data_IF_743276134453
#
_entry.id   IF_743276134453
#
_cell.length_a   1.000
_cell.length_b   1.000
_cell.length_c   1.000
_cell.angle_alpha   90.00
_cell.angle_beta   90.00
_cell.angle_gamma   90.00
#
_symmetry.space_group_name_H-M   'P 1'
#
loop_
_entity.id
_entity.type
_entity.pdbx_description
1 polymer ?
#
# COMPACT_ATOMS: atom_id res chain seq x y z
N UNK A 1 -32.50 8.76 -25.62
CA UNK A 1 -32.31 7.48 -25.06
C UNK A 1 -31.41 8.21 -23.88
N UNK A 2 -31.98 7.58 -22.65
CA UNK A 2 -31.46 8.45 -21.21
C UNK A 2 -30.22 7.59 -20.97
N UNK A 3 -28.52 8.13 -20.82
CA UNK A 3 -27.98 7.24 -20.29
C UNK A 3 -28.06 6.41 -18.89
N UNK A 4 -26.95 5.63 -19.12
CA UNK A 4 -26.79 4.77 -17.60
C UNK A 4 -25.76 5.33 -16.70
N UNK A 5 -25.69 6.11 -15.63
CA UNK A 5 -25.71 7.00 -14.68
C UNK A 5 -24.51 5.75 -13.98
N UNK A 6 -25.07 4.45 -13.15
CA UNK A 6 -24.06 3.28 -13.01
C UNK A 6 -24.81 3.42 -11.36
N UNK A 7 -23.92 2.70 -10.94
CA UNK A 7 -24.36 2.46 -8.79
C UNK A 7 -24.48 3.71 -8.59
N UNK A 8 -25.77 4.33 -8.65
CA UNK A 8 -25.62 5.37 -7.58
C UNK A 8 -26.69 6.00 -6.31
N UNK A 9 -26.44 4.74 -5.78
CA UNK A 9 -27.98 4.46 -4.38
C UNK A 9 -28.09 5.62 -3.53
N UNK A 10 -27.31 6.63 -3.63
CA UNK A 10 -27.43 7.88 -2.79
C UNK A 10 -28.20 8.93 -3.66
N UNK A 11 -27.85 9.04 -5.34
CA UNK A 11 -28.78 10.11 -5.89
C UNK A 11 -29.94 9.68 -5.63
N UNK A 12 -30.99 11.16 -5.84
CA UNK A 12 -32.09 10.94 -5.86
C UNK A 12 -32.91 9.91 -6.96
N UNK A 13 -33.93 9.29 -5.82
CA UNK A 13 -34.64 8.27 -7.05
C UNK A 13 -35.40 8.73 -8.15
N UNK A 14 -35.73 10.16 -8.31
CA UNK A 14 -36.49 10.41 -9.43
C UNK A 14 -35.32 10.36 -10.68
N UNK A 15 -33.79 10.19 -10.39
CA UNK A 15 -32.77 10.78 -11.09
C UNK A 15 -33.08 9.72 -12.44
N UNK A 16 -32.82 9.98 -13.14
CA UNK A 16 -33.13 9.11 -14.63
C UNK A 16 -32.00 8.39 -15.04
N UNK A 17 -31.28 6.98 -15.31
CA UNK A 17 -30.49 5.98 -15.21
C UNK A 17 -29.57 5.91 -14.24
N UNK A 18 -30.09 5.75 -12.75
CA UNK A 18 -28.98 5.41 -12.26
C UNK A 18 -29.53 3.86 -11.38
N UNK A 19 -28.60 3.24 -11.29
CA UNK A 19 -28.74 1.61 -10.43
C UNK A 19 -28.72 1.76 -9.59
N UNK A 20 -29.22 1.60 -8.56
CA UNK A 20 -29.70 0.90 -6.90
C UNK A 20 -29.57 -0.24 -6.26
N UNK A 21 -29.20 -1.36 -7.13
CA UNK A 21 -28.77 -2.28 -7.36
C UNK A 21 -28.65 -3.13 -8.17
N UNK A 22 -26.97 -3.78 -7.84
CA UNK A 22 -26.47 -4.22 -9.25
C UNK A 22 -25.36 -5.36 -8.99
N UNK A 23 -25.50 -6.55 -9.41
CA UNK A 23 -24.68 -7.75 -8.70
C UNK A 23 -23.36 -8.06 -10.22
N UNK A 24 -22.15 -7.94 -10.16
CA UNK A 24 -21.30 -8.87 -11.27
C UNK A 24 -21.52 -7.45 -12.43
N UNK A 25 -21.55 -6.71 -11.90
CA UNK A 25 -21.19 -5.15 -13.31
C UNK A 25 -20.58 -4.39 -13.08
N UNK A 26 -19.68 -4.39 -14.33
CA UNK A 26 -18.87 -2.59 -13.96
C UNK A 26 -18.67 -1.95 -15.06
N UNK A 27 -18.56 -0.50 -15.06
CA UNK A 27 -18.28 0.27 -15.72
C UNK A 27 -17.68 0.00 -17.08
N UNK A 28 -18.08 0.60 -18.06
CA UNK A 28 -17.79 0.83 -19.29
C UNK A 28 -17.74 1.46 -20.60
N UNK A 29 -17.09 1.92 -21.33
CA UNK A 29 -17.20 3.12 -21.97
C UNK A 29 -18.44 3.37 -23.14
N UNK A 30 -19.37 2.42 -23.37
CA UNK A 30 -20.62 1.91 -23.89
C UNK A 30 -21.30 1.58 -22.71
N UNK A 31 -21.05 1.93 -21.06
CA UNK A 31 -22.30 1.84 -20.36
C UNK A 31 -21.96 0.80 -19.48
N UNK A 32 -22.11 -0.06 -18.80
CA UNK A 32 -21.69 -1.38 -18.59
C UNK A 32 -21.99 -2.54 -19.00
N UNK A 33 -20.92 -3.27 -18.15
CA UNK A 33 -20.24 -4.86 -18.72
C UNK A 33 -20.27 -5.88 -17.67
N UNK A 34 -20.21 -6.80 -17.59
CA UNK A 34 -20.38 -8.03 -16.96
C UNK A 34 -18.86 -8.48 -16.04
N UNK A 35 -18.67 -8.14 -14.92
CA UNK A 35 -17.31 -7.91 -14.22
C UNK A 35 -16.21 -9.43 -14.27
N UNK A 36 -14.97 -9.32 -14.10
CA UNK A 36 -14.52 -10.46 -14.63
C UNK A 36 -14.76 -11.47 -13.30
N UNK A 37 -14.51 -13.16 -14.04
CA UNK A 37 -14.96 -13.83 -12.83
C UNK A 37 -13.42 -14.30 -12.75
N UNK A 38 -13.30 -15.15 -11.56
CA UNK A 38 -12.05 -15.37 -10.75
C UNK A 38 -11.94 -16.42 -11.94
N UNK A 39 -10.22 -16.41 -12.33
CA UNK A 39 -9.50 -17.92 -12.71
C UNK A 39 -8.71 -17.91 -11.81
N UNK A 40 -8.63 -19.39 -11.84
CA UNK A 40 -7.58 -20.93 -11.48
C UNK A 40 -6.10 -20.38 -11.60
N UNK A 41 -5.22 -19.77 -11.47
CA UNK A 41 -3.83 -19.51 -11.51
C UNK A 41 -3.06 -20.62 -12.20
N UNK A 42 -3.21 -21.95 -11.23
CA UNK A 42 -3.06 -23.56 -11.37
C UNK A 42 -1.58 -23.62 -10.41
N UNK A 43 -1.14 -22.82 -10.00
CA UNK A 43 -0.04 -22.64 -9.02
C UNK A 43 -0.71 -23.64 -8.09
N UNK A 44 0.55 -24.71 -7.60
CA UNK A 44 0.21 -25.24 -5.96
C UNK A 44 -0.24 -24.25 -4.59
N UNK A 45 -1.11 -25.31 -4.10
CA UNK A 45 -1.79 -24.36 -3.24
C UNK A 45 -0.28 -24.63 -1.89
N UNK A 46 -0.47 -23.44 -1.12
CA UNK A 46 0.32 -23.26 0.14
C UNK A 46 -0.48 -23.67 1.37
N UNK A 47 0.91 -23.97 2.00
CA UNK A 47 0.17 -24.83 3.46
C UNK A 47 0.01 -23.32 4.33
N UNK A 48 0.20 -22.37 4.54
CA UNK A 48 0.16 -20.98 4.86
C UNK A 48 -0.71 -20.05 4.86
N UNK A 49 -1.34 -19.60 4.86
CA UNK A 49 -2.26 -18.02 5.19
C UNK A 49 -1.29 -16.74 4.48
N UNK A 50 -1.73 -16.40 3.24
CA UNK A 50 -0.85 -15.45 2.70
C UNK A 50 -0.83 -14.04 3.20
N UNK A 51 -0.01 -13.07 3.46
CA UNK A 51 0.02 -11.93 4.64
C UNK A 51 0.52 -11.00 3.34
N UNK A 52 0.28 -11.12 2.00
CA UNK A 52 1.17 -10.17 1.29
C UNK A 52 1.90 -10.79 0.29
N UNK A 53 1.82 -10.51 -1.27
CA UNK A 53 2.31 -11.13 -2.53
C UNK A 53 2.60 -9.48 -2.90
N UNK A 54 3.64 -9.81 -4.41
CA UNK A 54 4.13 -8.57 -4.97
C UNK A 54 4.84 -9.72 -6.37
N UNK A 55 4.48 -9.27 -7.11
CA UNK A 55 4.79 -9.16 -8.58
C UNK A 55 5.77 -7.82 -8.95
N UNK A 56 7.40 -8.73 -9.25
CA UNK A 56 8.36 -7.48 -9.37
C UNK A 56 9.32 -7.91 -10.96
N UNK A 57 9.64 -6.72 -11.49
CA UNK A 57 10.23 -7.33 -12.95
C UNK A 57 11.51 -6.28 -12.19
N UNK A 58 12.44 -6.86 -12.66
CA UNK A 58 14.10 -6.79 -12.28
C UNK A 58 14.59 -5.77 -13.81
N UNK A 59 15.94 -5.44 -13.56
CA UNK A 59 16.39 -4.88 -14.66
C UNK A 59 16.59 -5.23 -16.04
N UNK A 60 16.82 -6.88 -15.76
CA UNK A 60 16.94 -7.66 -16.95
C UNK A 60 15.34 -7.96 -17.58
N UNK A 61 14.47 -7.55 -17.49
CA UNK A 61 13.27 -7.52 -17.58
C UNK A 61 12.45 -8.96 -17.23
N UNK A 62 13.61 -9.75 -16.24
CA UNK A 62 12.86 -10.73 -15.47
C UNK A 62 12.01 -10.56 -14.43
N UNK A 63 10.65 -11.93 -14.53
CA UNK A 63 9.63 -11.17 -13.38
C UNK A 63 10.30 -12.48 -12.51
N UNK A 64 9.52 -11.86 -10.91
CA UNK A 64 9.64 -12.55 -9.81
C UNK A 64 8.46 -12.54 -8.85
N UNK A 65 7.88 -13.40 -8.44
CA UNK A 65 6.63 -13.57 -7.68
C UNK A 65 6.82 -13.70 -6.42
N UNK A 66 6.70 -13.07 -5.42
CA UNK A 66 6.66 -13.44 -3.73
C UNK A 66 5.43 -13.43 -3.23
N UNK A 67 5.47 -14.25 -2.44
CA UNK A 67 4.66 -14.07 -1.30
C UNK A 67 4.58 -14.47 0.00
N UNK A 68 4.70 -13.90 0.71
CA UNK A 68 4.78 -14.30 2.74
C UNK A 68 3.56 -14.50 2.98
N UNK A 69 3.62 -15.37 3.69
CA UNK A 69 2.83 -15.85 4.84
C UNK A 69 3.21 -16.08 6.26
N UNK A 70 2.41 -16.37 6.65
CA UNK A 70 2.63 -16.34 8.43
C UNK A 70 4.02 -16.95 9.04
N UNK A 71 4.75 -18.11 8.55
CA UNK A 71 5.61 -18.47 8.64
C UNK A 71 6.97 -18.38 7.56
N UNK A 72 6.58 -18.15 6.13
CA UNK A 72 7.83 -18.06 5.03
C UNK A 72 7.58 -17.22 3.83
N UNK A 73 8.65 -16.87 3.49
CA UNK A 73 8.60 -15.91 2.21
C UNK A 73 8.45 -16.56 1.17
N UNK A 74 7.94 -17.11 0.18
CA UNK A 74 7.80 -17.77 -0.90
C UNK A 74 8.19 -17.38 -2.79
N UNK A 75 8.50 -18.50 -3.25
CA UNK A 75 8.78 -17.60 -4.54
C UNK A 75 8.06 -18.65 -5.83
N UNK A 76 7.61 -18.04 -6.27
CA UNK A 76 6.43 -19.05 -7.50
C UNK A 76 7.52 -18.51 -8.30
N UNK A 77 7.59 -20.08 -9.11
CA UNK A 77 8.33 -20.51 -10.27
C UNK A 77 7.44 -21.52 -11.14
N UNK A 78 7.33 -21.18 -12.14
CA UNK A 78 6.19 -22.37 -13.00
C UNK A 78 5.15 -21.92 -11.88
N UNK A 79 4.27 -23.30 -11.64
CA UNK A 79 3.44 -23.69 -10.67
C UNK A 79 4.19 -23.60 -9.18
N UNK A 80 5.49 -23.77 -8.83
CA UNK A 80 5.52 -24.51 -7.78
C UNK A 80 6.32 -23.08 -6.90
N UNK A 81 5.46 -23.23 -5.70
CA UNK A 81 6.37 -22.35 -4.37
C UNK A 81 7.73 -22.78 -3.65
N UNK A 82 8.75 -21.98 -3.93
CA UNK A 82 9.98 -22.39 -3.27
C UNK A 82 9.90 -21.44 -2.36
N UNK A 83 10.53 -22.26 -0.93
CA UNK A 83 10.97 -21.19 0.06
C UNK A 83 12.37 -20.30 -0.27
N UNK A 84 12.11 -18.93 0.18
CA UNK A 84 13.41 -18.14 0.11
C UNK A 84 12.96 -17.53 1.05
N UNK A 85 12.93 -18.28 2.21
CA UNK A 85 12.90 -17.00 3.79
C UNK A 85 14.33 -17.10 4.09
N UNK A 86 14.76 -15.96 4.78
CA UNK A 86 16.04 -16.40 5.41
C UNK A 86 16.06 -17.34 6.10
N UNK A 87 17.51 -17.36 6.45
CA UNK A 87 17.91 -18.58 7.24
C UNK A 87 17.51 -18.40 8.85
N UNK A 88 17.73 -19.60 9.40
CA UNK A 88 16.85 -19.73 11.08
C UNK A 88 14.96 -20.72 10.94
N UNK A 89 15.15 -21.38 11.81
CA UNK A 89 13.77 -21.94 11.95
C UNK A 89 13.16 -22.08 13.51
N UNK A 90 11.80 -21.44 13.45
CA UNK A 90 11.02 -20.70 12.19
C UNK A 90 12.06 -19.51 11.72
N UNK A 91 11.91 -19.17 10.39
CA UNK A 91 12.17 -17.80 9.84
C UNK A 91 11.64 -16.91 10.61
N UNK A 92 10.10 -16.52 10.47
CA UNK A 92 9.24 -15.92 10.53
C UNK A 92 7.78 -16.29 11.66
N UNK A 93 7.30 -15.50 12.45
CA UNK A 93 6.18 -15.78 13.27
C UNK A 93 5.70 -14.88 13.21
N UNK A 94 4.83 -14.22 12.43
CA UNK A 94 4.19 -13.14 12.19
C UNK A 94 2.45 -12.84 13.25
N UNK A 95 2.16 -11.52 14.23
CA UNK A 95 1.26 -11.80 15.03
C UNK A 95 -0.19 -11.33 13.46
N UNK A 96 -1.39 -11.73 14.24
CA UNK A 96 -2.60 -11.71 13.70
C UNK A 96 -2.92 -10.30 12.25
N UNK A 97 -2.06 -9.35 12.98
CA UNK A 97 -2.77 -8.10 12.12
C UNK A 97 -1.13 -7.70 11.32
N UNK A 98 -0.23 -8.49 11.35
CA UNK A 98 1.44 -8.29 10.56
C UNK A 98 0.71 -8.90 9.05
N UNK A 99 0.83 -7.66 8.43
CA UNK A 99 1.30 -8.13 6.66
C UNK A 99 2.51 -7.50 6.53
N UNK A 100 2.88 -8.68 5.24
CA UNK A 100 4.04 -8.61 4.35
C UNK A 100 4.10 -6.45 3.78
N UNK A 101 5.07 -6.09 3.65
CA UNK A 101 5.30 -5.01 2.81
C UNK A 101 6.14 -5.38 2.25
N UNK A 102 6.37 -4.80 0.84
CA UNK A 102 7.13 -4.87 -0.56
C UNK A 102 7.54 -4.02 -0.94
N UNK A 103 8.96 -3.70 -1.33
CA UNK A 103 9.76 -2.69 -1.99
C UNK A 103 10.40 -3.18 -3.02
N UNK A 104 10.59 -2.59 -4.72
CA UNK A 104 11.47 -3.70 -5.66
C UNK A 104 12.48 -1.77 -5.69
N UNK A 105 13.76 -2.47 -5.26
CA UNK A 105 14.58 -1.17 -5.85
C UNK A 105 16.02 -1.59 -6.51
N UNK A 106 16.06 -1.43 -7.62
CA UNK A 106 17.04 -1.55 -8.73
C UNK A 106 16.56 -3.15 -8.90
N UNK A 107 17.70 -4.20 -8.47
CA UNK A 107 17.20 -5.27 -8.82
C UNK A 107 17.29 -5.98 -7.86
N UNK A 108 17.28 -5.28 -5.95
CA UNK A 108 16.78 -6.42 -4.69
C UNK A 108 15.44 -5.75 -4.46
N UNK A 109 14.53 -7.18 -4.10
CA UNK A 109 13.27 -6.79 -3.49
C UNK A 109 13.38 -7.00 -2.06
N UNK A 110 13.28 -5.39 -1.45
CA UNK A 110 13.08 -5.79 -0.44
C UNK A 110 11.48 -6.06 0.42
N UNK A 111 11.61 -6.47 1.44
CA UNK A 111 10.49 -7.31 2.34
C UNK A 111 10.99 -7.03 3.93
N UNK A 112 9.49 -6.72 4.56
CA UNK A 112 9.45 -6.34 6.29
C UNK A 112 8.33 -6.68 6.18
N UNK A 113 7.62 -6.90 7.98
CA UNK A 113 6.49 -6.54 9.06
C UNK A 113 6.72 -6.19 9.53
N UNK A 114 6.26 -5.84 10.68
CA UNK A 114 6.36 -4.97 12.05
C UNK A 114 6.89 -5.99 12.63
N UNK A 115 6.68 -7.42 12.53
CA UNK A 115 7.58 -8.78 13.51
C UNK A 115 9.41 -8.89 13.35
N UNK A 116 9.71 -8.53 11.98
CA UNK A 116 10.57 -8.53 11.62
C UNK A 116 11.31 -7.07 10.88
N UNK A 117 12.94 -7.21 10.71
CA UNK A 117 13.76 -6.81 10.36
C UNK A 117 13.41 -6.56 8.56
N UNK A 118 13.77 -5.13 7.93
CA UNK A 118 13.61 -5.32 6.45
C UNK A 118 14.54 -5.89 6.11
N UNK A 119 14.62 -6.96 5.27
CA UNK A 119 15.18 -8.23 4.26
C UNK A 119 15.37 -8.26 2.78
N UNK A 120 16.38 -8.57 2.18
CA UNK A 120 16.35 -8.61 0.66
C UNK A 120 16.23 -9.75 0.23
N UNK A 121 16.50 -9.79 -0.79
CA UNK A 121 16.34 -10.84 -1.95
C UNK A 121 16.82 -9.89 -3.62
N UNK A 122 18.16 -10.54 -4.24
CA UNK A 122 18.47 -10.46 -5.45
C UNK A 122 18.34 -11.23 -6.23
N UNK A 123 18.63 -12.72 -5.75
CA UNK A 123 18.92 -13.85 -6.56
C UNK A 123 18.47 -15.27 -5.75
N UNK A 124 18.19 -15.22 -4.12
CA UNK A 124 18.02 -15.79 -3.68
C UNK A 124 17.35 -15.89 -2.63
N UNK A 125 17.50 -16.68 -1.35
CA UNK A 125 16.71 -16.31 -0.38
C UNK A 125 17.03 -15.02 0.43
N UNK A 126 15.92 -14.54 0.95
CA UNK A 126 15.81 -13.04 1.88
C UNK A 126 17.35 -13.27 2.67
N UNK A 127 18.04 -12.08 2.77
CA UNK A 127 18.85 -11.92 3.95
C UNK A 127 18.46 -10.58 4.78
N UNK A 128 18.87 -10.67 6.10
CA UNK A 128 18.73 -9.25 6.99
C UNK A 128 19.49 -8.02 6.41
N UNK A 129 18.84 -6.79 6.41
CA UNK A 129 19.42 -5.44 6.33
C UNK A 129 19.96 -4.91 7.25
N UNK A 130 21.53 -5.20 7.72
CA UNK A 130 22.21 -4.65 8.31
C UNK A 130 21.47 -3.41 9.05
N UNK A 131 21.12 -2.83 10.43
CA UNK A 131 20.84 -2.03 11.14
C UNK A 131 19.74 -1.40 10.29
N UNK A 132 18.86 -1.73 9.55
CA UNK A 132 17.88 -1.68 9.07
C UNK A 132 16.54 -1.17 9.98
N UNK A 133 15.58 -0.58 10.08
CA UNK A 133 14.15 -1.13 11.11
C UNK A 133 13.81 -2.24 11.02
N UNK A 134 12.40 -2.63 11.76
CA UNK A 134 11.51 -3.06 11.46
C UNK A 134 10.78 -2.14 11.22
N UNK A 135 9.18 -2.29 10.20
CA UNK A 135 8.16 -1.33 9.41
C UNK A 135 7.10 -1.98 9.16
N UNK A 136 6.07 -1.29 9.58
CA UNK A 136 4.92 -1.56 8.54
C UNK A 136 4.92 -1.60 7.47
N UNK A 137 5.39 -0.34 6.78
CA UNK A 137 5.21 -0.31 5.23
C UNK A 137 6.25 -0.08 4.70
N UNK A 138 6.84 -0.11 3.45
CA UNK A 138 8.16 -0.03 2.47
C UNK A 138 7.80 0.66 1.34
N UNK A 139 8.56 1.27 0.86
CA UNK A 139 7.99 1.91 -0.87
C UNK A 139 9.01 2.68 -1.04
N UNK A 140 9.91 2.40 -2.14
CA UNK A 140 10.98 3.32 -3.34
C UNK A 140 10.43 4.31 -3.79
N UNK A 141 11.12 5.56 -3.75
CA UNK A 141 10.69 6.73 -3.95
C UNK A 141 11.80 6.79 -4.95
N UNK A 142 11.98 7.84 -6.35
CA UNK A 142 13.09 8.09 -7.20
C UNK A 142 12.74 9.87 -7.62
N UNK A 143 13.99 10.31 -6.39
CA UNK A 143 14.04 11.95 -6.91
C UNK A 143 14.61 12.53 -7.60
N UNK A 144 14.85 13.19 -7.96
CA UNK A 144 16.04 13.86 -9.16
C UNK A 144 17.20 13.65 -8.66
N UNK A 145 17.86 13.82 -7.47
CA UNK A 145 19.22 13.41 -7.03
C UNK A 145 19.03 12.18 -6.73
N UNK A 146 18.24 11.06 -7.13
CA UNK A 146 18.26 9.71 -6.60
C UNK A 146 17.47 8.73 -6.01
N UNK A 147 17.41 7.50 -5.72
CA UNK A 147 16.58 6.60 -5.35
C UNK A 147 16.48 6.96 -3.75
N UNK A 148 15.48 6.37 -2.64
CA UNK A 148 15.60 5.75 -1.33
C UNK A 148 14.56 5.25 -1.37
N UNK A 149 15.15 4.25 -0.14
CA UNK A 149 13.67 2.79 0.27
C UNK A 149 13.32 3.61 2.07
N UNK A 150 12.07 3.76 1.51
CA UNK A 150 11.61 4.66 2.75
C UNK A 150 10.92 3.10 3.77
N UNK A 151 10.73 3.64 5.05
CA UNK A 151 10.19 2.91 5.96
C UNK A 151 9.42 3.84 6.62
N UNK A 152 8.00 3.11 7.14
CA UNK A 152 7.39 3.84 8.10
C UNK A 152 6.24 3.13 8.97
N UNK A 153 5.94 3.47 10.30
CA UNK A 153 5.71 3.02 11.40
C UNK A 153 6.64 1.89 11.82
N UNK A 154 7.71 2.26 12.65
CA UNK A 154 8.91 1.55 12.74
C UNK A 154 8.83 0.75 14.05
N UNK A 155 9.95 -0.03 14.27
CA UNK A 155 10.67 -0.60 15.27
C UNK A 155 11.93 -0.65 15.44
N UNK A 156 12.70 -0.23 16.13
CA UNK A 156 14.29 -0.29 16.09
C UNK A 156 14.95 -0.38 17.75
N UNK A 157 15.99 -0.09 17.44
CA UNK A 157 16.77 -0.14 18.63
C UNK A 157 17.10 0.91 19.30
N UNK A 158 17.00 2.01 18.64
CA UNK A 158 17.53 3.22 18.84
C UNK A 158 16.32 4.37 19.35
N UNK A 159 15.10 4.22 18.41
CA UNK A 159 13.57 4.64 19.14
C UNK A 159 12.89 3.98 19.71
N UNK A 160 13.17 2.38 19.84
CA UNK A 160 11.73 1.31 20.23
C UNK A 160 10.85 1.47 18.97
N UNK A 161 9.35 1.16 19.65
CA UNK A 161 8.14 1.13 18.95
C UNK A 161 8.02 2.77 18.83
N UNK A 162 7.97 3.25 17.69
CA UNK A 162 7.86 4.59 16.95
C UNK A 162 6.92 5.15 15.68
N UNK A 163 5.28 4.41 15.85
CA UNK A 163 4.28 4.08 14.81
C UNK A 163 4.17 5.42 13.93
N UNK A 164 4.72 6.72 14.60
CA UNK A 164 4.27 8.00 13.77
C UNK A 164 5.85 8.19 12.93
N UNK A 165 6.98 7.33 12.86
CA UNK A 165 8.51 7.53 12.70
C UNK A 165 8.14 7.20 11.13
N UNK A 166 9.03 7.94 10.75
CA UNK A 166 9.74 7.55 9.15
C UNK A 166 11.18 7.85 9.06
N UNK A 167 11.42 6.40 7.92
CA UNK A 167 13.27 6.52 7.80
C UNK A 167 13.27 6.91 6.32
N UNK A 168 14.58 7.01 5.51
CA UNK A 168 14.75 6.48 4.42
C UNK A 168 16.27 6.25 4.78
N UNK A 169 16.53 5.25 3.56
CA UNK A 169 17.97 4.75 3.60
C UNK A 169 18.44 5.50 2.66
N UNK A 170 20.14 5.33 3.08
CA UNK A 170 21.14 6.07 2.46
C UNK A 170 20.05 6.53 0.52
N UNK A 171 20.90 7.53 -0.11
CA UNK A 171 20.98 7.72 -1.88
C UNK A 171 21.63 6.95 -2.20
N UNK A 172 20.63 6.19 -3.46
CA UNK A 172 20.64 4.79 -4.29
C UNK A 172 21.21 3.53 -3.53
N UNK A 173 21.14 3.76 -2.42
CA UNK A 173 21.43 2.97 -1.26
C UNK A 173 20.26 2.33 -0.30
N UNK A 174 19.35 1.09 -0.63
CA UNK A 174 18.65 0.38 0.18
C UNK A 174 19.02 -0.64 1.54
N UNK A 175 20.46 -0.41 1.47
CA UNK A 175 21.40 -1.13 2.45
C UNK A 175 21.65 -0.75 3.61
N UNK A 176 21.94 0.93 3.80
CA UNK A 176 22.44 1.85 4.96
C UNK A 176 21.52 2.39 5.56
N UNK A 177 21.46 1.88 6.72
CA UNK A 177 19.85 2.93 7.28
C UNK A 177 20.75 3.83 8.69
N UNK A 178 22.20 3.50 8.71
CA UNK A 178 22.86 4.52 9.75
C UNK A 178 22.65 5.94 9.58
N UNK A 179 22.20 6.53 10.38
CA UNK A 179 22.13 7.76 9.88
C UNK A 179 23.11 8.91 9.66
N UNK A 180 23.05 9.47 8.69
CA UNK A 180 24.14 10.66 7.99
C UNK A 180 23.42 11.97 7.05
N UNK A 181 22.69 12.37 7.65
CA UNK A 181 21.93 13.25 6.43
C UNK A 181 22.93 14.18 5.82
N UNK A 182 24.36 14.21 6.17
CA UNK A 182 25.13 15.13 5.34
C UNK A 182 26.21 14.46 4.20
N UNK A 183 25.99 12.89 4.29
CA UNK A 183 26.86 12.40 3.72
C UNK A 183 26.30 11.04 2.60
N UNK A 184 25.28 10.31 3.23
CA UNK A 184 24.82 9.58 3.11
C UNK A 184 23.28 9.68 2.23
N UNK A 185 22.62 10.66 3.36
CA UNK A 185 21.31 11.29 3.10
C UNK A 185 20.46 10.60 4.14
N UNK A 186 21.20 9.41 4.17
CA UNK A 186 20.08 9.06 5.25
C UNK A 186 19.82 9.47 6.64
N UNK A 187 18.56 9.40 6.71
CA UNK A 187 17.74 10.29 7.77
C UNK A 187 16.47 9.40 8.28
N UNK A 188 15.87 10.20 9.36
CA UNK A 188 14.32 9.63 10.26
C UNK A 188 13.70 10.96 10.50
N UNK A 189 12.78 10.74 10.72
CA UNK A 189 11.86 12.03 11.98
C UNK A 189 10.69 11.54 12.22
N UNK A 190 9.73 12.09 12.52
CA UNK A 190 8.40 11.82 13.01
C UNK A 190 7.42 12.79 12.46
N UNK A 191 6.12 12.26 12.28
CA UNK A 191 4.73 13.07 11.41
C UNK A 191 4.23 13.43 12.42
N UNK A 192 4.20 14.31 13.86
CA UNK A 192 3.67 14.61 15.03
C UNK A 192 2.29 14.73 14.97
N UNK A 193 2.07 15.79 13.65
CA UNK A 193 0.60 16.65 14.07
C UNK A 193 -0.42 15.05 13.37
N UNK A 194 -1.93 14.90 14.12
CA UNK A 194 -2.72 14.26 13.83
C UNK A 194 -2.48 13.03 14.87
N UNK A 195 -3.39 12.75 15.72
CA UNK A 195 -3.14 11.39 16.42
C UNK A 195 -3.02 10.26 15.56
N UNK A 196 -2.37 9.26 16.47
CA UNK A 196 -2.69 7.29 15.70
C UNK A 196 -0.70 7.43 14.67
N UNK A 197 -0.72 6.22 14.17
CA UNK A 197 -0.21 5.69 13.72
C UNK A 197 0.18 5.52 11.95
N UNK A 198 1.06 5.75 11.43
CA UNK A 198 1.32 5.73 9.90
C UNK A 198 0.99 4.77 9.43
N UNK A 199 -0.64 4.15 8.57
CA UNK A 199 -1.18 3.62 8.05
C UNK A 199 -0.57 2.67 6.69
N UNK A 200 -0.98 3.80 6.41
CA UNK A 200 -0.29 3.30 4.64
C UNK A 200 0.71 4.42 4.00
N UNK A 201 1.30 4.45 3.66
CA UNK A 201 2.87 5.72 2.18
C UNK A 201 2.55 5.05 0.80
N UNK A 202 2.41 6.13 -0.22
CA UNK A 202 2.42 5.62 -1.31
C UNK A 202 3.00 6.69 -2.15
N UNK A 203 4.34 6.65 -3.17
CA UNK A 203 4.17 7.45 -4.00
C UNK A 203 3.51 8.17 -4.82
N UNK A 204 4.16 9.58 -4.87
CA UNK A 204 3.26 10.36 -5.81
C UNK A 204 3.80 11.16 -7.14
N UNK A 205 3.50 10.83 -8.36
CA UNK A 205 4.60 11.02 -9.05
C UNK A 205 5.97 10.51 -9.22
N UNK A 206 6.88 11.63 -9.62
CA UNK A 206 7.78 10.90 -9.21
C UNK A 206 8.90 10.84 -8.35
N UNK A 207 8.71 12.78 -7.36
CA UNK A 207 9.00 12.48 -6.92
C UNK A 207 9.25 12.73 -5.16
N UNK A 208 7.67 12.65 -5.06
CA UNK A 208 6.86 12.71 -3.53
C UNK A 208 6.77 11.82 -2.97
N UNK A 209 6.92 11.31 -1.81
CA UNK A 209 5.90 10.34 -0.88
C UNK A 209 4.88 10.82 -0.40
N UNK A 210 3.57 10.20 -0.42
CA UNK A 210 2.58 10.51 0.85
C UNK A 210 2.70 9.56 1.57
N UNK A 211 2.13 9.87 3.10
CA UNK A 211 2.44 9.02 4.29
C UNK A 211 0.83 9.57 4.80
N UNK A 212 0.07 8.43 5.32
CA UNK A 212 -1.53 8.38 5.84
C UNK A 212 -1.32 8.01 7.15
N UNK A 213 -2.12 8.62 7.72
CA UNK A 213 -2.43 8.37 8.87
C UNK A 213 -3.66 7.94 9.19
N UNK A 214 -4.76 7.95 10.03
CA UNK A 214 -5.74 7.70 10.37
C UNK A 214 -6.95 8.87 9.65
N UNK A 215 -6.60 9.96 9.89
CA UNK A 215 -7.35 11.39 9.84
C UNK A 215 -6.36 12.37 9.41
N UNK A 216 -5.05 12.27 9.02
CA UNK A 216 -4.28 13.38 8.36
C UNK A 216 -3.62 12.10 7.02
N UNK A 217 -3.26 13.11 6.28
CA UNK A 217 -2.00 12.68 5.26
C UNK A 217 -0.99 13.86 5.29
N UNK A 218 -0.18 13.24 4.70
CA UNK A 218 1.30 13.85 4.71
C UNK A 218 2.28 13.86 3.69
N UNK A 219 2.88 15.08 2.58
CA UNK A 219 3.20 15.01 1.49
C UNK A 219 4.67 14.98 2.22
N UNK A 220 5.34 14.06 1.62
CA UNK A 220 7.11 13.97 1.51
C UNK A 220 7.44 14.82 0.50
N UNK A 221 7.99 15.84 0.59
CA UNK A 221 9.72 16.24 -0.59
C UNK A 221 10.51 16.23 -0.22
N UNK A 222 11.68 15.82 -0.88
CA UNK A 222 13.23 15.87 -0.81
C UNK A 222 13.39 17.51 -1.22
N UNK A 223 14.10 17.96 0.19
CA UNK A 223 14.82 19.20 0.37
C UNK A 223 16.44 19.05 0.31
N UNK A 224 17.27 17.91 0.62
CA UNK A 224 18.37 17.50 0.40
C UNK A 224 18.93 18.12 1.97
N UNK A 225 19.91 17.80 2.27
CA UNK A 225 20.66 18.46 3.86
C UNK A 225 20.40 19.46 3.99
N UNK A 226 20.40 19.88 5.63
CA UNK A 226 20.32 18.88 6.98
C UNK A 226 18.67 17.97 6.99
N UNK A 227 18.20 18.75 6.55
CA UNK A 227 16.71 17.45 6.58
C UNK A 227 16.38 16.67 5.66
N UNK A 228 16.74 16.62 4.42
CA UNK A 228 17.10 15.33 3.54
C UNK A 228 15.25 15.62 3.48
N UNK A 229 14.50 15.17 3.59
CA UNK A 229 13.06 15.44 3.28
C UNK A 229 12.45 16.48 4.45
N UNK A 230 11.31 17.07 3.78
CA UNK A 230 9.89 18.12 4.59
C UNK A 230 9.13 17.67 4.01
N UNK A 231 7.96 17.05 5.12
CA UNK A 231 6.90 16.64 5.30
C UNK A 231 5.54 17.77 5.62
N UNK A 232 4.87 18.09 4.81
CA UNK A 232 3.80 18.66 4.60
C UNK A 232 2.35 18.29 4.80
N UNK A 233 1.66 18.30 6.10
CA UNK A 233 0.24 17.58 6.61
C UNK A 233 -0.77 18.98 5.98
N UNK A 234 -1.51 17.73 5.68
CA UNK A 234 -3.01 17.89 5.33
C UNK A 234 -3.70 16.92 6.45
N UNK A 235 -4.51 18.28 6.96
CA UNK A 235 -4.96 17.16 8.39
C UNK A 235 -6.70 17.56 7.89
N UNK A 236 -7.69 16.31 8.58
CA UNK A 236 -8.89 15.68 8.36
C UNK A 236 -8.97 14.68 7.47
N UNK A 237 -8.24 14.23 6.59
CA UNK A 237 -8.39 13.83 5.49
C UNK A 237 -6.97 12.92 5.68
N UNK A 238 -7.25 11.10 6.08
CA UNK A 238 -6.64 9.94 6.33
C UNK A 238 -7.03 8.87 5.45
N UNK A 239 -6.27 7.79 5.89
CA UNK A 239 -7.00 6.45 5.05
C UNK A 239 -6.78 5.41 6.18
N UNK A 240 -7.63 4.34 5.73
CA UNK A 240 -8.57 3.52 6.68
C UNK A 240 -7.33 2.33 7.20
N UNK A 241 -6.80 2.06 5.83
CA UNK A 241 -5.66 0.49 6.18
C UNK A 241 -4.56 0.67 5.01
N UNK A 242 -3.97 -0.34 5.58
CA UNK A 242 -2.42 -0.25 4.48
C UNK A 242 -2.35 -0.37 3.02
N UNK A 243 -3.78 -0.86 2.39
CA UNK A 243 -3.84 -1.65 1.05
C UNK A 243 -5.32 -0.77 0.18
N UNK A 244 -5.03 0.80 1.14
CA UNK A 244 -6.86 1.08 1.11
C UNK A 244 -6.14 2.19 0.16
N UNK A 245 -5.12 2.52 -0.31
CA UNK A 245 -4.65 3.90 -1.22
C UNK A 245 -3.93 2.85 -2.86
N UNK A 246 -4.27 3.67 -3.29
CA UNK A 246 -3.70 3.30 -5.36
C UNK A 246 -3.30 4.37 -5.87
N UNK A 247 -1.81 4.62 -6.34
CA UNK A 247 -0.99 5.02 -7.63
C UNK A 247 -1.80 5.28 -8.70
N UNK A 248 -2.19 5.94 -10.11
CA UNK A 248 -2.67 5.95 -10.63
C UNK A 248 -1.56 6.78 -12.03
N UNK A 249 -0.68 6.94 -11.10
CA UNK A 249 0.78 8.00 -11.66
C UNK A 249 0.93 9.52 -11.26
N UNK A 250 0.16 9.86 -11.21
CA UNK A 250 -0.09 11.26 -10.53
C UNK A 250 -1.17 12.10 -9.62
N UNK A 251 -1.97 11.05 -9.32
CA UNK A 251 -3.10 11.13 -8.67
C UNK A 251 -3.21 9.56 -7.79
N UNK A 252 -3.60 9.69 -6.31
CA UNK A 252 -3.75 9.00 -5.20
C UNK A 252 -4.63 8.65 -5.54
N UNK A 253 -6.06 7.36 -5.26
CA UNK A 253 -7.47 6.76 -5.39
C UNK A 253 -7.40 6.46 -3.90
N UNK A 254 -7.60 6.79 -2.82
CA UNK A 254 -8.07 6.42 -1.12
C UNK A 254 -9.14 6.09 -0.37
N UNK A 255 -9.29 5.66 -0.35
CA UNK A 255 -10.52 5.14 1.05
C UNK A 255 -9.94 5.93 2.65
N UNK A 256 -11.01 6.87 3.16
CA UNK A 256 -10.87 7.46 3.95
C UNK A 256 -12.23 6.57 5.07
N UNK A 257 -12.34 7.20 6.25
CA UNK A 257 -13.07 6.71 7.43
C UNK A 257 -14.63 7.75 6.87
N UNK A 258 -14.47 8.36 6.25
CA UNK A 258 -15.79 9.39 5.95
C UNK A 258 -15.87 9.56 4.72
N UNK A 259 -14.79 9.23 3.62
CA UNK A 259 -15.36 9.18 1.80
C UNK A 259 -14.28 8.57 1.45
N UNK A 260 -14.53 8.43 -0.18
CA UNK A 260 -13.58 7.81 -1.38
C UNK A 260 -12.87 9.24 -1.67
N UNK A 261 -11.75 9.18 -1.50
CA UNK A 261 -10.80 10.29 -1.71
C UNK A 261 -9.47 10.60 -3.10
N UNK A 262 -9.95 11.54 -3.88
CA UNK A 262 -8.46 11.56 -4.73
C UNK A 262 -7.43 12.72 -4.63
N UNK A 263 -6.38 12.31 -4.86
CA UNK A 263 -5.47 13.37 -4.17
C UNK A 263 -4.13 13.43 -5.47
N UNK A 264 -4.27 14.70 -6.24
CA UNK A 264 -3.36 14.84 -6.81
C UNK A 264 -1.80 15.48 -6.14
N UNK A 265 -1.86 15.69 -4.63
CA UNK A 265 -0.51 16.34 -4.12
C UNK A 265 -0.60 17.70 -3.58
N UNK A 266 -1.82 18.21 -4.06
CA UNK A 266 -2.22 19.62 -4.38
C UNK A 266 -3.26 19.74 -2.74
N UNK A 267 -4.29 18.59 -3.04
CA UNK A 267 -5.97 19.26 -2.31
C UNK A 267 -6.50 17.69 -2.42
N UNK A 268 -7.04 17.32 -1.45
CA UNK A 268 -7.79 16.15 -1.01
C UNK A 268 -9.43 16.39 -1.64
N UNK A 269 -9.97 15.78 -2.78
CA UNK A 269 -11.27 15.97 -3.25
C UNK A 269 -11.93 14.80 -2.95
N UNK A 270 -13.39 14.94 -2.71
CA UNK A 270 -14.12 13.36 -2.08
C UNK A 270 -14.92 12.50 -3.60
N UNK A 271 -15.07 12.10 -3.58
CA UNK A 271 -15.43 11.52 -5.33
C UNK A 271 -16.35 10.34 -5.08
N UNK A 272 -16.71 10.10 -4.15
CA UNK A 272 -18.06 8.87 -3.76
C UNK A 272 -19.58 10.10 -3.84
N UNK A 273 -18.96 11.41 -3.34
CA UNK A 273 -20.11 12.15 -2.80
C UNK A 273 -21.23 12.20 -3.51
N UNK A 274 -22.69 12.32 -2.99
CA UNK A 274 -24.16 11.90 -3.76
C UNK A 274 -24.02 11.02 -4.96
N UNK A 275 -23.39 9.54 -4.78
CA UNK A 275 -23.20 8.58 -5.72
C UNK A 275 -23.39 7.56 -5.09
N UNK A 276 -22.04 7.06 -4.21
CA UNK A 276 -21.93 5.93 -3.47
C UNK A 276 -21.48 5.98 -2.02
N UNK A 277 -21.27 7.10 -1.51
CA UNK A 277 -20.39 7.37 -0.18
C UNK A 277 -21.44 6.81 0.94
N UNK A 278 -22.79 7.54 0.93
CA UNK A 278 -23.78 7.03 2.46
C UNK A 278 -23.57 5.49 2.50
N UNK A 279 -24.26 4.74 0.92
CA UNK A 279 -24.18 3.61 1.10
C UNK A 279 -22.79 2.92 1.12
N UNK A 280 -22.12 3.11 1.22
CA UNK A 280 -20.22 2.86 1.05
C UNK A 280 -20.23 2.50 2.73
N UNK A 281 -20.60 3.79 3.51
CA UNK A 281 -20.11 3.94 5.09
C UNK A 281 -21.70 2.51 5.51
N UNK A 282 -22.56 2.66 5.16
CA UNK A 282 -23.65 1.80 5.59
C UNK A 282 -23.08 0.28 5.36
N UNK A 283 -22.63 0.00 4.46
CA UNK A 283 -22.56 -1.41 4.00
C UNK A 283 -21.25 -2.15 4.44
N UNK A 284 -20.43 -0.95 4.76
CA UNK A 284 -18.68 -1.40 5.10
C UNK A 284 -18.71 -1.74 6.83
N UNK A 285 -17.87 -2.42 7.14
CA UNK A 285 -17.48 -3.00 8.59
C UNK A 285 -16.84 -1.75 9.18
N UNK A 286 -17.19 -1.07 10.37
CA UNK A 286 -16.52 0.15 11.26
C UNK A 286 -15.02 -0.48 11.63
N UNK A 287 -15.07 -1.47 12.30
CA UNK A 287 -14.29 -1.97 12.90
C UNK A 287 -13.18 -2.75 12.12
N UNK A 288 -13.47 -3.76 10.91
CA UNK A 288 -12.63 -4.48 10.30
C UNK A 288 -12.43 -3.20 8.35
N UNK A 289 -12.49 -1.96 8.98
CA UNK A 289 -12.24 -0.91 7.73
C UNK A 289 -10.83 -1.17 7.63
N UNK A 290 -9.86 -0.91 8.64
CA UNK A 290 -8.34 -1.04 7.55
C UNK A 290 -8.10 -2.73 7.18
N UNK A 291 -9.16 -3.05 6.87
CA UNK A 291 -8.70 -4.55 5.99
C UNK A 291 -9.02 -3.78 4.34
N UNK A 292 -9.64 -2.90 3.84
CA UNK A 292 -9.99 -2.19 2.55
C UNK A 292 -9.13 -2.78 1.85
N UNK A 293 -9.00 -3.00 0.72
CA UNK A 293 -7.96 -3.21 -0.13
C UNK A 293 -8.13 -2.33 -1.45
N UNK A 294 -7.52 -1.59 -2.20
CA UNK A 294 -7.79 -0.63 -3.76
C UNK A 294 -6.80 -0.94 -4.43
N UNK A 295 -7.51 -1.84 -5.56
CA UNK A 295 -7.05 -1.88 -7.11
C UNK A 295 -6.84 -1.69 -8.11
N UNK A 296 -6.14 -0.92 -8.78
CA UNK A 296 -5.61 -0.13 -9.90
C UNK A 296 -6.00 -1.47 -11.00
N UNK A 297 -6.53 -1.60 -11.94
CA UNK A 297 -6.64 -2.09 -13.04
C UNK A 297 -6.28 -1.22 -14.46
N UNK A 298 -4.86 -1.42 -14.48
CA UNK A 298 -4.60 0.07 -15.60
C UNK A 298 -5.23 -0.88 -17.31
N UNK A 299 -5.66 -2.01 -17.48
CA UNK A 299 -5.68 -2.52 -19.05
C UNK A 299 -6.84 -1.96 -19.04
N UNK A 300 -8.08 -2.01 -18.01
CA UNK A 300 -9.11 -1.67 -18.19
C UNK A 300 -9.67 -0.19 -17.73
N UNK A 301 -8.98 0.27 -17.18
CA UNK A 301 -8.81 1.68 -16.19
C UNK A 301 -9.83 1.90 -14.79
N UNK A 302 -9.97 0.52 -14.39
CA UNK A 302 -10.84 0.35 -13.44
C UNK A 302 -10.17 0.38 -12.09
N UNK A 303 -11.01 0.82 -10.79
CA UNK A 303 -10.28 0.85 -9.79
C UNK A 303 -11.59 -0.13 -9.06
N UNK A 304 -11.32 -1.03 -8.29
CA UNK A 304 -11.98 -2.16 -7.51
C UNK A 304 -11.41 -1.79 -6.13
N UNK A 305 -12.63 -1.40 -5.22
CA UNK A 305 -12.35 -1.17 -3.68
C UNK A 305 -13.32 -2.80 -3.07
N UNK A 306 -12.57 -3.34 -2.42
CA UNK A 306 -13.11 -4.42 -1.56
C UNK A 306 -12.98 -4.50 -0.32
N UNK A 307 -13.65 -4.24 0.14
CA UNK A 307 -14.00 -3.88 1.81
C UNK A 307 -14.83 -5.44 2.68
N UNK A 308 -14.83 -5.21 3.83
CA UNK A 308 -15.32 -6.28 4.54
C UNK A 308 -16.82 -5.25 4.83
N UNK A 309 -18.00 -6.06 4.47
CA UNK A 309 -18.96 -5.76 4.16
C UNK A 309 -19.91 -6.03 6.13
N UNK A 310 -20.99 -5.12 6.29
CA UNK A 310 -21.18 -4.80 8.10
C UNK A 310 -21.33 -6.26 8.40
N UNK A 311 -20.58 -6.02 9.73
CA UNK A 311 -20.30 -7.85 10.06
C UNK A 311 -19.30 -8.27 10.08
N UNK A 312 -18.92 -8.46 8.73
CA UNK A 312 -17.69 -9.22 7.71
C UNK A 312 -16.27 -8.68 9.13
N UNK A 313 -15.67 -10.45 9.45
CA UNK A 313 -13.86 -10.11 9.04
C UNK A 313 -13.29 -9.87 8.15
N UNK A 314 -13.50 -10.43 6.94
CA UNK A 314 -12.91 -10.53 5.67
C UNK A 314 -13.58 -9.98 4.64
N UNK A 315 -12.81 -9.31 3.64
CA UNK A 315 -12.97 -8.48 2.48
C UNK A 315 -13.87 -9.14 1.79
N UNK A 316 -14.81 -8.25 1.04
CA UNK A 316 -15.88 -9.36 -0.11
C UNK A 316 -15.08 -8.34 -0.87
#
# INVERSE_FOLDING_TARGET
MTPILGFTPDAPPATPGILRDCSQFIPYESGMRAANSAVAQGSSARSNETRGAITITKLDGTRRVFAGTTAKLEELSGTTWTDRSRAGAPAYALGATSWWSFAQFGDNTYATNLDTVVQKSSTGAFADVATAPKARILKAVVTTSGGFLFAFNTIDGTFGTSQDRWWCSALNDGDTWTVNPSVSLCNTGRLLGAEGAIVAAEKLGNDRIVAYKDKSLYVGSFVGPPAVWSFQEYPAVGCVGLNAVVDLGTVHIFVGRDNIWMFDGARPVPIAEGQVRQWFLNNRSSDNAYLTQIVFDRLNRLIYIFFPSAGSSVCD
#
